data_IF_546016639154
#
_entry.id   IF_546016639154
#
_cell.length_a   1.000
_cell.length_b   1.000
_cell.length_c   1.000
_cell.angle_alpha   90.00
_cell.angle_beta   90.00
_cell.angle_gamma   90.00
#
_symmetry.space_group_name_H-M   'P 1'
#
loop_
_entity.id
_entity.type
_entity.pdbx_description
1 polymer ?
#
# COMPACT_ATOMS: atom_id res chain seq x y z
N UNK A 1 -27.50 6.24 -8.14
CA UNK A 1 -25.96 4.93 -8.25
C UNK A 1 -25.46 5.49 -9.41
N UNK A 2 -24.35 5.09 -9.32
CA UNK A 2 -23.60 5.54 -10.59
C UNK A 2 -22.77 3.75 -10.83
N UNK A 3 -23.08 3.41 -11.92
CA UNK A 3 -22.92 2.00 -12.57
C UNK A 3 -21.97 2.28 -13.32
N UNK A 4 -20.39 1.93 -13.39
CA UNK A 4 -19.38 1.54 -13.96
C UNK A 4 -19.71 0.13 -15.21
N UNK A 5 -19.11 0.73 -16.17
CA UNK A 5 -19.28 -0.84 -17.42
C UNK A 5 -17.66 -0.92 -17.43
N UNK A 6 -16.92 -1.45 -17.05
CA UNK A 6 -15.96 -2.51 -17.04
C UNK A 6 -15.83 -3.87 -18.26
N UNK A 7 -15.97 -3.24 -19.56
CA UNK A 7 -15.17 -3.97 -20.59
C UNK A 7 -13.93 -4.41 -20.76
N UNK A 8 -13.13 -3.63 -19.82
CA UNK A 8 -11.67 -4.57 -19.96
C UNK A 8 -11.13 -3.30 -18.65
N UNK A 9 -9.71 -3.32 -18.38
CA UNK A 9 -9.38 -2.84 -17.08
C UNK A 9 -10.07 -2.16 -16.76
N UNK A 10 -10.79 -0.90 -17.17
CA UNK A 10 -11.26 0.35 -16.89
C UNK A 10 -12.76 0.41 -17.53
N UNK A 11 -13.41 1.18 -16.61
CA UNK A 11 -14.75 1.21 -16.59
C UNK A 11 -14.40 2.46 -18.18
N UNK A 12 -15.38 1.93 -19.17
CA UNK A 12 -15.38 2.36 -20.38
C UNK A 12 -16.46 3.55 -20.37
N UNK A 13 -16.86 4.00 -19.38
CA UNK A 13 -17.20 5.39 -19.64
C UNK A 13 -16.79 6.19 -18.94
N UNK A 14 -16.20 5.98 -17.91
CA UNK A 14 -15.10 7.57 -16.80
C UNK A 14 -14.14 7.20 -16.94
N UNK A 15 -13.29 5.44 -17.29
CA UNK A 15 -12.08 5.59 -16.97
C UNK A 15 -11.49 4.91 -15.63
N UNK A 16 -12.26 4.70 -14.93
CA UNK A 16 -12.16 4.64 -13.72
C UNK A 16 -11.31 2.81 -13.89
N UNK A 17 -9.95 2.77 -12.65
CA UNK A 17 -9.25 1.32 -12.85
C UNK A 17 -10.08 0.73 -12.43
N UNK A 18 -10.08 -0.91 -12.65
CA UNK A 18 -11.22 -1.91 -11.81
C UNK A 18 -10.18 -2.28 -10.11
N UNK A 19 -9.17 -1.51 -9.69
CA UNK A 19 -9.06 -1.25 -8.35
C UNK A 19 -8.02 -0.10 -8.62
N UNK A 20 -8.48 0.15 -6.89
CA UNK A 20 -8.04 1.80 -6.49
C UNK A 20 -7.41 1.36 -5.69
N UNK A 21 -6.33 1.98 -5.52
CA UNK A 21 -4.83 1.90 -4.19
C UNK A 21 -5.92 3.43 -3.90
N UNK A 22 -5.76 3.48 -2.52
CA UNK A 22 -6.57 4.47 -1.79
C UNK A 22 -5.61 5.40 -0.96
N UNK A 23 -5.26 3.83 -0.09
CA UNK A 23 -4.25 4.80 1.12
C UNK A 23 -3.05 4.04 1.88
N UNK A 24 -2.40 4.70 2.42
CA UNK A 24 -1.72 3.32 3.92
C UNK A 24 -1.18 3.99 4.83
N UNK A 25 -1.25 3.06 5.32
CA UNK A 25 -0.87 3.39 7.47
C UNK A 25 0.08 2.57 8.10
N UNK A 26 0.70 3.26 8.66
CA UNK A 26 1.46 2.52 9.09
C UNK A 26 0.98 1.91 10.44
N UNK A 27 1.37 0.05 10.94
CA UNK A 27 0.76 -0.89 12.08
C UNK A 27 2.01 -1.14 12.73
N UNK A 28 2.19 -0.71 14.18
CA UNK A 28 2.98 -1.62 14.92
C UNK A 28 2.66 -2.57 15.71
N UNK A 29 3.40 -3.39 15.41
CA UNK A 29 3.12 -4.86 16.37
C UNK A 29 4.51 -5.45 16.17
N UNK A 30 5.55 -6.18 16.30
CA UNK A 30 6.69 -7.00 16.51
C UNK A 30 7.40 -6.29 15.71
N UNK A 31 6.56 -5.41 14.75
CA UNK A 31 7.35 -4.78 13.28
C UNK A 31 6.74 -3.88 13.11
N UNK A 32 7.66 -3.06 12.20
CA UNK A 32 6.87 -2.16 11.61
C UNK A 32 6.69 -2.01 9.93
N UNK A 33 5.04 -2.40 9.89
CA UNK A 33 4.71 -2.60 8.82
C UNK A 33 3.83 -1.79 7.76
N UNK A 34 3.56 -1.43 6.63
CA UNK A 34 2.48 -0.87 5.75
C UNK A 34 1.80 -1.48 5.54
N UNK A 35 0.20 -0.99 6.06
CA UNK A 35 -1.17 -1.55 5.70
C UNK A 35 -1.97 -0.74 4.28
N UNK A 36 -1.93 -1.29 3.15
CA UNK A 36 -2.45 -0.83 2.15
C UNK A 36 -4.04 -0.83 2.26
N UNK A 37 -4.75 -0.31 1.70
CA UNK A 37 -6.10 -0.12 1.26
C UNK A 37 -6.37 0.43 0.17
N UNK A 38 -7.35 -1.26 -0.59
CA UNK A 38 -7.47 -0.76 -1.80
C UNK A 38 -9.39 -1.26 -1.79
N UNK A 39 -9.62 -0.24 -3.15
CA UNK A 39 -11.09 -0.30 -3.84
C UNK A 39 -10.73 -0.99 -4.65
N UNK A 40 -12.36 -2.40 -4.61
CA UNK A 40 -12.08 -3.33 -5.84
C UNK A 40 -13.43 -2.93 -6.60
N UNK A 41 -13.49 -1.99 -7.85
CA UNK A 41 -14.07 -0.96 -8.31
C UNK A 41 -14.97 -2.13 -9.49
N UNK A 42 -14.69 -3.17 -9.67
CA UNK A 42 -14.93 -3.92 -10.52
C UNK A 42 -16.16 -5.21 -9.76
N UNK A 43 -17.22 -5.39 -9.54
CA UNK A 43 -17.51 -6.43 -9.15
C UNK A 43 -17.38 -7.92 -9.36
N UNK A 44 -16.91 -8.31 -10.36
CA UNK A 44 -16.20 -9.20 -11.51
C UNK A 44 -15.32 -9.84 -10.50
N UNK A 45 -14.29 -9.08 -9.90
CA UNK A 45 -13.57 -9.39 -8.99
C UNK A 45 -13.58 -9.78 -7.54
N UNK A 46 -14.67 -9.18 -6.81
CA UNK A 46 -14.80 -9.45 -5.43
C UNK A 46 -14.57 -11.20 -5.04
N UNK A 47 -14.91 -12.02 -6.03
CA UNK A 47 -15.13 -13.19 -5.69
C UNK A 47 -13.42 -14.18 -6.15
N UNK A 48 -12.61 -13.43 -6.56
CA UNK A 48 -11.41 -14.23 -7.16
C UNK A 48 -10.37 -13.58 -5.93
N UNK A 49 -9.06 -14.18 -6.34
CA UNK A 49 -7.93 -13.90 -5.26
C UNK A 49 -7.45 -12.59 -5.55
N UNK A 50 -7.40 -11.24 -5.09
CA UNK A 50 -6.61 -10.34 -5.22
C UNK A 50 -4.88 -10.47 -4.41
N UNK A 51 -3.95 -9.85 -5.17
CA UNK A 51 -2.78 -9.92 -4.59
C UNK A 51 -2.61 -8.58 -4.88
N UNK A 52 -1.03 -8.01 -3.66
CA UNK A 52 -0.53 -6.53 -3.85
C UNK A 52 0.43 -7.19 -4.13
N UNK A 53 1.66 -6.80 -5.08
CA UNK A 53 2.53 -6.98 -5.77
C UNK A 53 3.86 -6.07 -5.18
N UNK A 54 4.81 -6.22 -4.42
CA UNK A 54 5.69 -5.07 -4.74
C UNK A 54 7.09 -5.22 -4.10
N UNK A 55 7.55 -4.01 -4.38
CA UNK A 55 9.14 -4.28 -4.30
C UNK A 55 9.53 -2.75 -3.99
N UNK A 56 10.85 -3.15 -3.35
CA UNK A 56 11.84 -1.91 -2.72
C UNK A 56 12.71 -1.07 -3.72
N UNK A 57 12.36 0.73 -3.66
CA UNK A 57 13.36 1.00 -4.99
C UNK A 57 13.44 0.31 -6.36
N UNK A 58 14.42 -0.08 -6.51
CA UNK A 58 14.51 -0.44 -8.20
C UNK A 58 15.15 -2.01 -7.71
N UNK A 59 14.43 -2.61 -6.84
CA UNK A 59 15.35 -4.26 -6.49
C UNK A 59 13.74 -4.48 -7.23
N UNK A 60 14.11 -5.92 -8.18
CA UNK A 60 13.14 -6.35 -9.01
C UNK A 60 13.28 -7.57 -8.38
N UNK A 61 12.61 -8.01 -7.20
CA UNK A 61 12.38 -9.04 -6.65
C UNK A 61 10.69 -9.07 -6.40
N UNK A 62 10.01 -9.68 -7.09
CA UNK A 62 8.92 -9.55 -7.00
C UNK A 62 7.91 -10.33 -5.77
N UNK A 63 8.08 -9.37 -5.00
CA UNK A 63 7.47 -10.00 -3.72
C UNK A 63 5.73 -9.89 -3.70
N UNK A 64 5.24 -10.55 -3.01
CA UNK A 64 3.58 -10.49 -2.94
C UNK A 64 2.78 -10.79 -1.65
N UNK A 65 1.90 -10.12 -1.36
CA UNK A 65 0.96 -10.39 -0.58
C UNK A 65 -0.46 -10.63 -1.14
N UNK A 66 -0.99 -11.84 -0.48
CA UNK A 66 -2.63 -11.80 -0.78
C UNK A 66 -3.29 -10.93 0.19
N UNK A 67 -4.65 -10.56 -0.33
CA UNK A 67 -5.48 -9.05 -0.07
C UNK A 67 -6.44 -9.97 0.63
N UNK A 68 -6.72 -9.64 1.99
CA UNK A 68 -7.88 -9.68 3.14
C UNK A 68 -9.08 -8.40 2.42
N UNK A 69 -10.09 -9.18 2.15
CA UNK A 69 -11.27 -8.28 2.46
C UNK A 69 -12.02 -7.74 3.99
N UNK A 70 -11.66 -6.46 3.97
CA UNK A 70 -12.29 -5.86 5.23
C UNK A 70 -13.78 -6.06 5.42
N UNK A 71 -14.16 -5.36 4.34
CA UNK A 71 -15.62 -5.02 3.75
C UNK A 71 -16.45 -4.80 2.77
N UNK A 72 -17.24 -5.22 2.40
CA UNK A 72 -18.01 -4.83 1.08
C UNK A 72 -17.10 -4.74 -0.07
N UNK A 73 -16.34 -3.76 -0.51
CA UNK A 73 -15.64 -3.96 -1.61
C UNK A 73 -14.12 -3.30 -1.46
N UNK A 74 -14.11 -2.88 -0.25
CA UNK A 74 -12.54 -2.28 0.66
C UNK A 74 -11.82 -3.68 0.75
N UNK A 75 -10.42 -4.29 0.51
CA UNK A 75 -9.30 -4.55 1.31
C UNK A 75 -8.13 -4.60 1.25
N UNK A 76 -7.63 -5.03 2.02
CA UNK A 76 -6.00 -4.46 3.05
C UNK A 76 -5.17 -5.37 2.57
N UNK A 77 -3.55 -5.09 2.20
CA UNK A 77 -2.31 -5.92 2.39
C UNK A 77 -1.51 -5.03 3.33
N UNK A 78 -1.05 -6.26 4.10
CA UNK A 78 0.20 -5.71 5.14
C UNK A 78 1.58 -6.05 4.67
N UNK A 79 2.45 -4.79 4.07
CA UNK A 79 3.55 -5.10 3.26
C UNK A 79 4.84 -5.03 4.76
N UNK A 80 5.19 -6.29 4.90
CA UNK A 80 6.62 -6.17 5.93
C UNK A 80 7.57 -5.24 5.86
N UNK A 81 7.66 -4.12 6.58
CA UNK A 81 9.17 -3.38 6.22
C UNK A 81 9.93 -3.42 7.07
N UNK A 82 11.09 -3.81 6.41
CA UNK A 82 12.73 -4.38 7.33
C UNK A 82 12.75 -3.10 7.75
N UNK A 83 13.77 -2.70 8.57
CA UNK A 83 14.26 -1.66 9.32
C UNK A 83 14.99 -1.01 8.53
N UNK A 84 15.97 -1.47 7.78
CA UNK A 84 17.36 -1.19 7.23
C UNK A 84 16.39 -1.40 5.75
N UNK A 85 15.03 -0.94 5.36
CA UNK A 85 14.15 -0.35 4.11
C UNK A 85 13.02 0.69 4.32
N UNK A 86 13.48 1.58 5.75
CA UNK A 86 12.66 2.78 6.29
C UNK A 86 12.84 3.73 4.86
N UNK A 87 13.50 3.85 4.72
CA UNK A 87 13.64 4.86 3.62
C UNK A 87 13.47 4.12 1.92
N UNK A 88 13.29 2.99 1.73
CA UNK A 88 12.97 2.89 0.37
C UNK A 88 11.61 3.24 -0.08
N UNK A 89 11.76 3.79 -0.99
CA UNK A 89 10.65 3.53 -2.10
C UNK A 89 9.95 1.70 -1.77
N UNK A 90 8.42 2.02 -1.58
CA UNK A 90 7.79 1.01 -1.97
C UNK A 90 6.79 1.40 -3.28
N UNK A 91 6.67 0.22 -4.51
CA UNK A 91 6.20 0.43 -5.40
C UNK A 91 5.31 -1.21 -5.05
N UNK A 92 4.08 -0.49 -5.52
CA UNK A 92 2.66 -1.70 -5.43
C UNK A 92 1.99 -1.83 -6.58
N UNK A 93 1.89 -2.89 -6.81
CA UNK A 93 0.78 -3.19 -7.80
C UNK A 93 -0.22 -4.33 -8.10
N UNK A 94 -1.88 -3.68 -7.80
CA UNK A 94 -2.60 -5.03 -7.93
C UNK A 94 -2.76 -5.47 -8.68
N UNK A 95 -3.06 -7.15 -8.28
CA UNK A 95 -3.02 -8.38 -9.25
C UNK A 95 -4.62 -8.86 -8.77
N UNK A 96 -4.87 -9.20 -10.11
CA UNK A 96 -6.19 -10.34 -9.50
C UNK A 96 -6.12 -11.62 -10.37
N UNK A 97 -6.26 -13.03 -9.81
CA UNK A 97 -6.33 -13.74 -10.28
C UNK A 97 -7.35 -14.51 -10.04
N UNK A 98 -7.71 -15.24 -11.38
CA UNK A 98 -8.50 -16.62 -11.92
C UNK A 98 -8.39 -18.03 -12.24
N UNK A 99 -7.80 -18.80 -11.55
CA UNK A 99 -7.20 -20.26 -11.71
C UNK A 99 -5.55 -20.26 -11.78
N UNK A 100 -5.31 -19.57 -11.24
CA UNK A 100 -4.00 -19.34 -11.28
C UNK A 100 -3.27 -18.17 -12.17
N UNK A 101 -4.75 -17.81 -13.02
CA UNK A 101 -4.31 -16.55 -14.26
C UNK A 101 -4.52 -15.37 -13.86
N UNK A 102 -3.64 -14.76 -14.24
CA UNK A 102 -3.67 -12.83 -13.57
C UNK A 102 -4.76 -12.56 -15.26
N UNK A 103 -5.96 -11.87 -14.65
CA UNK A 103 -7.16 -11.44 -14.91
C UNK A 103 -6.86 -9.72 -15.35
N UNK A 104 -6.49 -9.35 -13.97
CA UNK A 104 -6.32 -7.83 -13.92
C UNK A 104 -4.72 -8.06 -13.27
N UNK A 105 -4.57 -6.64 -13.99
CA UNK A 105 -3.22 -6.21 -13.79
C UNK A 105 -2.86 -4.36 -13.47
N UNK A 106 -2.82 -3.63 -12.22
CA UNK A 106 -2.99 -2.44 -12.36
C UNK A 106 -1.54 -2.20 -12.45
N UNK A 107 -1.58 -0.64 -13.06
CA UNK A 107 -0.07 0.27 -13.20
C UNK A 107 0.52 0.04 -11.72
N UNK A 108 1.54 0.46 -11.92
CA UNK A 108 2.50 0.47 -10.43
C UNK A 108 1.91 1.95 -10.00
N UNK A 109 1.63 2.08 -8.54
CA UNK A 109 1.47 3.39 -8.08
C UNK A 109 2.49 4.36 -7.84
N UNK A 110 2.38 5.18 -7.77
CA UNK A 110 3.33 6.24 -6.94
C UNK A 110 3.88 5.69 -5.95
N UNK A 111 5.50 5.87 -5.99
CA UNK A 111 6.42 5.58 -4.70
C UNK A 111 5.85 6.09 -3.66
N UNK A 112 6.05 4.92 -2.65
CA UNK A 112 5.72 5.72 -1.23
C UNK A 112 7.17 5.24 -0.22
N UNK A 113 7.05 5.76 0.99
CA UNK A 113 8.20 5.05 2.04
C UNK A 113 7.10 5.35 3.37
N UNK A 114 7.91 4.97 4.61
CA UNK A 114 7.17 4.91 6.06
C UNK A 114 8.00 6.32 5.97
N UNK A 115 8.71 6.97 5.49
CA UNK A 115 9.75 8.35 5.84
C UNK A 115 8.62 9.22 5.31
N UNK A 116 8.02 9.07 3.86
CA UNK A 116 6.69 9.56 3.27
C UNK A 116 5.73 9.87 3.91
N UNK A 117 5.48 9.04 4.42
CA UNK A 117 3.98 8.71 5.57
C UNK A 117 4.53 9.53 6.60
N UNK A 118 5.58 9.50 7.41
CA UNK A 118 5.89 10.03 8.22
C UNK A 118 5.89 11.51 8.24
N UNK A 119 6.77 11.80 7.33
CA UNK A 119 6.39 13.71 7.15
C UNK A 119 4.99 13.91 6.45
N UNK A 120 4.31 13.56 6.30
CA UNK A 120 2.96 13.94 5.90
C UNK A 120 2.21 14.19 7.16
N UNK A 121 2.82 13.56 7.88
CA UNK A 121 2.07 13.33 9.87
C UNK A 121 2.47 14.57 10.63
N UNK A 122 3.63 14.46 10.16
CA UNK A 122 4.66 16.20 10.41
C UNK A 122 4.68 17.21 10.20
N UNK A 123 3.86 17.19 8.87
CA UNK A 123 3.65 18.50 8.38
C UNK A 123 2.36 18.97 8.68
N UNK A 124 1.55 18.10 9.67
CA UNK A 124 0.20 18.01 9.40
C UNK A 124 0.47 19.95 10.10
N UNK A 125 -0.74 20.67 9.51
CA UNK A 125 -0.93 21.80 9.80
C UNK A 125 -2.41 22.07 10.52
N UNK A 126 -3.26 21.05 10.21
CA UNK A 126 -4.50 21.55 10.50
C UNK A 126 -4.93 21.13 11.32
N UNK A 127 -3.68 20.16 12.73
CA UNK A 127 -4.19 19.31 13.50
C UNK A 127 -5.05 17.91 14.03
N UNK A 128 -5.05 17.46 12.99
CA UNK A 128 -5.75 16.29 12.55
C UNK A 128 -5.09 14.87 13.85
N UNK A 129 -3.86 15.34 13.46
CA UNK A 129 -3.00 14.23 14.08
C UNK A 129 -2.88 14.86 15.90
N UNK A 130 -2.73 13.74 16.66
CA UNK A 130 -2.45 14.37 18.00
C UNK A 130 -1.01 14.52 18.39
N UNK A 131 -0.45 15.34 19.34
CA UNK A 131 1.28 15.68 19.29
C UNK A 131 1.85 14.24 19.84
N UNK A 132 0.96 13.44 20.81
CA UNK A 132 1.65 12.50 21.24
C UNK A 132 1.62 11.25 19.44
N UNK A 133 1.07 10.92 18.79
CA UNK A 133 0.77 10.68 17.37
C UNK A 133 2.33 11.35 16.49
N UNK A 134 2.46 12.58 16.84
CA UNK A 134 3.81 13.24 16.69
C UNK A 134 5.05 12.80 16.98
N UNK A 135 5.06 12.41 18.18
CA UNK A 135 6.03 11.96 18.90
C UNK A 135 6.43 10.71 18.62
N UNK A 136 5.45 9.33 18.96
CA UNK A 136 5.90 8.31 18.49
C UNK A 136 6.06 8.39 16.59
N UNK A 137 5.78 9.05 15.93
CA UNK A 137 6.66 8.81 14.34
C UNK A 137 8.01 9.29 14.70
N UNK A 138 8.13 10.63 15.52
CA UNK A 138 9.41 10.93 15.49
C UNK A 138 10.33 9.50 16.08
N UNK A 139 9.90 8.82 17.16
CA UNK A 139 10.37 7.93 17.52
C UNK A 139 10.94 6.69 16.33
N UNK A 140 9.50 6.45 15.84
CA UNK A 140 9.73 5.44 15.21
C UNK A 140 10.98 5.90 13.44
N UNK A 141 10.87 6.82 13.29
CA UNK A 141 11.92 7.53 12.42
C UNK A 141 13.54 7.50 13.06
N UNK A 142 13.54 8.23 14.17
CA UNK A 142 14.64 7.98 15.16
C UNK A 142 15.52 6.50 15.18
N UNK A 143 14.65 5.45 15.02
CA UNK A 143 14.80 4.61 14.97
C UNK A 143 15.05 3.61 14.28
N UNK A 144 14.67 4.05 12.84
CA UNK A 144 15.25 3.28 11.94
C UNK A 144 16.51 4.25 11.17
N UNK A 145 16.53 4.88 11.73
CA UNK A 145 17.92 6.26 11.31
C UNK A 145 19.16 5.68 11.91
N UNK A 146 18.68 4.83 13.52
CA UNK A 146 20.29 4.44 14.17
C UNK A 146 20.02 2.72 13.62
N UNK A 147 19.32 1.92 13.15
CA UNK A 147 19.04 0.53 12.21
C UNK A 147 20.11 1.08 10.96
N UNK A 148 19.73 1.80 10.14
CA UNK A 148 20.45 2.12 9.15
C UNK A 148 22.11 2.61 9.26
N UNK A 149 22.21 3.16 10.08
CA UNK A 149 23.91 3.25 10.54
C UNK A 149 24.59 2.05 10.36
N UNK A 150 23.69 0.96 11.92
CA UNK A 150 24.41 -0.21 11.76
C UNK A 150 24.20 -1.12 10.57
N UNK A 151 23.16 -1.14 9.74
CA UNK A 151 23.71 -2.27 8.45
C UNK A 151 24.56 -1.39 7.53
N UNK A 152 24.79 0.36 7.62
CA UNK A 152 25.83 0.78 6.10
C UNK A 152 27.32 0.94 6.84
N UNK A 153 27.92 0.27 7.61
CA UNK A 153 29.08 0.25 8.41
C UNK A 153 29.73 -0.99 7.28
#
# INVERSE_FOLDING_TARGET
MIHHNFLSDKCSECGLSGITTESASIILNDSIDMKYYLTVNNPDYLDNNIALCYSYDNDNTDLSVLCKNEYNNIFSAVIPCKTDKMNSNIYTQAKVFENNQIIYKDNFSTEYSILKYADNILEDTDGIYSNDCKVLILNILRYGSEIQKYFSN
#
